data_IF_228587415609
#
_entry.id   IF_228587415609
#
_cell.length_a   1.000
_cell.length_b   1.000
_cell.length_c   1.000
_cell.angle_alpha   90.00
_cell.angle_beta   90.00
_cell.angle_gamma   90.00
#
_symmetry.space_group_name_H-M   'P 1'
#
loop_
_entity.id
_entity.type
_entity.pdbx_description
1 polymer ?
#
# COMPACT_ATOMS: atom_id res chain seq x y z
N UNK A 1 -7.80 -18.10 40.25
CA UNK A 1 -5.78 -18.37 39.87
C UNK A 1 -5.80 -20.03 39.23
N UNK A 2 -5.16 -19.78 37.86
CA UNK A 2 -5.15 -21.28 37.15
C UNK A 2 -4.26 -22.33 37.30
N UNK A 3 -4.75 -23.08 37.73
CA UNK A 3 -3.85 -24.04 38.35
C UNK A 3 -3.03 -24.67 37.34
N UNK A 4 -2.63 -24.41 36.52
CA UNK A 4 -1.91 -24.98 35.31
C UNK A 4 -0.55 -24.84 35.15
N UNK A 5 0.50 -25.85 35.00
CA UNK A 5 1.49 -26.24 35.27
C UNK A 5 2.57 -25.42 34.17
N UNK A 6 3.81 -25.00 34.59
CA UNK A 6 4.39 -24.34 33.80
C UNK A 6 4.92 -25.27 32.59
N UNK A 7 4.80 -26.58 32.44
CA UNK A 7 5.08 -27.24 31.28
C UNK A 7 4.17 -27.31 30.53
N UNK A 8 2.94 -27.51 30.60
CA UNK A 8 1.69 -27.04 30.09
C UNK A 8 1.23 -25.65 29.09
N UNK A 9 1.52 -24.72 30.10
CA UNK A 9 2.29 -23.24 29.31
C UNK A 9 3.13 -23.12 27.82
N UNK A 10 4.50 -23.71 28.34
CA UNK A 10 5.59 -24.01 27.63
C UNK A 10 5.17 -24.49 26.69
N UNK A 11 4.46 -25.82 26.43
CA UNK A 11 3.78 -26.24 25.34
C UNK A 11 2.87 -25.64 24.44
N UNK A 12 1.50 -25.02 25.15
CA UNK A 12 0.84 -24.14 24.18
C UNK A 12 1.00 -22.99 23.50
N UNK A 13 2.28 -22.54 24.59
CA UNK A 13 3.22 -21.64 24.07
C UNK A 13 3.83 -21.82 22.33
N UNK A 14 4.26 -23.09 22.76
CA UNK A 14 4.99 -23.49 21.52
C UNK A 14 4.23 -23.80 20.10
N UNK A 15 3.13 -24.27 20.79
CA UNK A 15 2.19 -24.72 20.03
C UNK A 15 1.40 -23.53 18.86
N UNK A 16 1.79 -22.47 19.28
CA UNK A 16 0.51 -21.32 19.12
C UNK A 16 1.88 -20.78 18.20
N UNK A 17 2.62 -20.66 18.75
CA UNK A 17 4.21 -19.88 17.69
C UNK A 17 4.26 -20.76 16.26
N UNK A 18 4.35 -22.34 16.36
CA UNK A 18 4.10 -23.42 15.50
C UNK A 18 2.95 -23.23 14.42
N UNK A 19 1.88 -22.64 14.80
CA UNK A 19 0.81 -22.33 14.39
C UNK A 19 0.24 -20.83 13.57
N UNK A 20 1.50 -20.12 13.96
CA UNK A 20 1.98 -18.52 13.54
C UNK A 20 1.00 -17.79 14.03
N UNK A 21 0.37 -17.92 15.22
CA UNK A 21 -0.38 -17.33 16.06
C UNK A 21 0.58 -16.39 16.96
N UNK A 22 1.62 -16.37 17.38
CA UNK A 22 2.73 -16.22 18.40
C UNK A 22 3.85 -15.73 17.40
N UNK A 23 4.46 -15.15 17.43
CA UNK A 23 6.17 -14.94 16.84
C UNK A 23 7.14 -14.73 18.17
N UNK A 24 8.32 -15.58 18.50
CA UNK A 24 9.48 -15.05 19.25
C UNK A 24 10.58 -14.43 18.94
N UNK A 25 10.63 -13.72 19.67
CA UNK A 25 11.64 -12.23 19.95
C UNK A 25 12.38 -12.64 20.72
N UNK A 26 14.18 -13.35 19.98
CA UNK A 26 14.99 -13.82 20.89
C UNK A 26 15.35 -12.44 22.12
N UNK A 27 15.73 -12.75 23.14
CA UNK A 27 15.49 -11.71 24.27
C UNK A 27 14.71 -10.54 24.47
N UNK A 28 13.72 -10.57 23.66
CA UNK A 28 12.65 -10.03 23.68
C UNK A 28 10.59 -10.37 24.24
N UNK A 29 11.13 -11.56 24.05
CA UNK A 29 9.88 -12.57 24.21
C UNK A 29 8.84 -12.92 23.76
N UNK A 30 7.50 -13.43 23.47
CA UNK A 30 6.88 -13.84 22.62
C UNK A 30 5.80 -12.80 22.79
N UNK A 31 5.13 -12.76 21.21
CA UNK A 31 4.44 -11.44 21.17
C UNK A 31 3.28 -12.26 20.30
N UNK A 32 1.67 -11.49 20.20
CA UNK A 32 0.84 -11.63 19.48
C UNK A 32 1.49 -11.66 17.89
N UNK A 33 1.28 -12.23 16.85
CA UNK A 33 1.51 -12.50 15.58
C UNK A 33 0.46 -11.31 14.89
N UNK A 34 0.81 -10.36 14.90
CA UNK A 34 -0.25 -9.17 13.84
C UNK A 34 -0.59 -9.79 12.45
N UNK A 35 -1.97 -10.17 12.49
CA UNK A 35 -2.49 -10.27 11.40
C UNK A 35 -2.56 -9.71 10.32
N UNK A 36 -2.08 -9.64 9.04
CA UNK A 36 -2.05 -8.86 7.71
C UNK A 36 -3.16 -7.99 7.83
N UNK A 37 -3.08 -6.93 7.66
CA UNK A 37 -4.05 -6.04 7.44
C UNK A 37 -5.19 -6.34 5.73
N UNK A 38 -6.30 -7.17 5.77
CA UNK A 38 -7.40 -7.47 4.35
C UNK A 38 -7.90 -6.39 3.89
N UNK A 39 -7.22 -5.92 2.72
CA UNK A 39 -7.77 -5.07 1.63
C UNK A 39 -9.31 -5.37 1.43
N UNK A 40 -10.47 -4.67 1.70
CA UNK A 40 -11.65 -5.01 0.72
C UNK A 40 -11.57 -4.31 0.02
N UNK A 41 -11.69 -4.59 -1.47
CA UNK A 41 -11.44 -3.43 -2.50
C UNK A 41 -12.93 -3.85 -2.68
N UNK A 42 -13.10 -2.50 -2.80
CA UNK A 42 -14.48 -2.53 -3.38
C UNK A 42 -14.31 -1.43 -4.78
N UNK A 43 -14.87 -1.26 -5.95
CA UNK A 43 -14.62 -0.70 -6.85
C UNK A 43 -14.87 0.58 -6.50
N UNK A 44 -13.72 1.62 -6.78
CA UNK A 44 -14.01 3.10 -5.64
C UNK A 44 -13.75 3.61 -4.54
N UNK A 45 -12.64 2.47 -3.38
CA UNK A 45 -12.16 3.09 -2.47
C UNK A 45 -10.66 3.69 -2.62
N UNK A 46 -10.42 4.66 -2.00
CA UNK A 46 -9.31 5.02 -1.70
C UNK A 46 -8.53 3.45 -0.67
N UNK A 47 -7.26 3.70 -0.41
CA UNK A 47 -6.59 3.28 0.74
C UNK A 47 -6.95 3.78 2.14
N UNK A 48 -7.26 4.88 2.30
CA UNK A 48 -7.59 5.92 3.48
C UNK A 48 -9.15 5.04 4.05
N UNK A 49 -9.82 5.21 2.68
CA UNK A 49 -11.51 4.69 2.95
C UNK A 49 -11.37 3.34 3.12
N UNK A 50 -10.06 2.29 2.55
CA UNK A 50 -10.23 0.70 2.78
C UNK A 50 -9.82 0.24 4.14
N UNK A 51 -9.13 1.26 4.81
CA UNK A 51 -8.67 0.85 6.74
C UNK A 51 -9.88 1.48 7.09
N UNK A 52 -10.76 2.73 6.83
CA UNK A 52 -11.83 2.99 7.69
C UNK A 52 -12.65 2.24 8.25
N UNK A 53 -12.80 1.40 6.73
CA UNK A 53 -13.97 0.62 6.76
C UNK A 53 -13.73 -0.43 7.87
N UNK A 54 -11.91 -0.98 8.03
CA UNK A 54 -11.94 -1.68 8.86
C UNK A 54 -11.33 -1.56 10.16
N UNK A 55 -11.89 -0.58 10.60
CA UNK A 55 -11.37 0.17 11.74
C UNK A 55 -10.16 -0.12 12.25
N UNK A 56 -8.88 0.15 11.28
CA UNK A 56 -7.87 0.62 10.90
C UNK A 56 -7.01 1.88 10.86
N UNK A 57 -6.30 2.83 11.15
CA UNK A 57 -5.57 3.98 11.21
C UNK A 57 -5.00 3.84 10.25
N UNK A 58 -5.18 4.72 9.35
CA UNK A 58 -4.51 4.92 8.02
C UNK A 58 -3.46 6.33 7.94
N UNK A 59 -2.21 6.22 7.46
CA UNK A 59 -1.50 7.22 7.96
C UNK A 59 -0.61 7.02 6.51
N UNK A 60 -0.71 8.79 5.79
CA UNK A 60 0.49 8.22 4.72
C UNK A 60 1.70 9.50 4.72
N UNK A 61 2.63 9.25 4.47
CA UNK A 61 4.02 10.19 4.72
C UNK A 61 4.21 9.98 3.15
N UNK A 62 4.56 11.50 2.79
CA UNK A 62 4.85 12.01 1.29
C UNK A 62 6.22 11.83 1.52
N UNK A 63 7.09 10.66 0.78
CA UNK A 63 8.68 10.79 0.63
C UNK A 63 8.99 11.68 -0.88
N UNK A 64 8.59 11.96 -1.79
CA UNK A 64 8.86 12.42 -2.84
C UNK A 64 7.79 13.11 -3.86
N UNK A 65 7.78 14.33 -3.87
CA UNK A 65 6.94 15.12 -5.24
C UNK A 65 7.54 15.87 -6.31
N UNK A 66 7.51 14.99 -7.22
CA UNK A 66 8.83 16.21 -8.40
C UNK A 66 8.33 15.72 -9.76
N UNK A 67 8.61 16.96 -10.44
CA UNK A 67 8.55 16.01 -12.02
C UNK A 67 9.68 15.59 -12.67
N UNK A 68 9.40 15.07 -13.32
CA UNK A 68 10.50 13.96 -14.09
C UNK A 68 10.42 13.97 -15.22
N UNK A 69 11.38 13.27 -16.16
CA UNK A 69 11.16 13.05 -17.12
C UNK A 69 10.19 11.70 -17.30
N UNK A 70 9.03 11.26 -18.02
CA UNK A 70 8.75 9.86 -18.09
C UNK A 70 9.44 8.65 -18.38
N UNK A 71 9.50 7.70 -16.70
CA UNK A 71 9.90 6.67 -17.02
C UNK A 71 9.50 6.21 -18.07
N UNK A 72 10.76 5.16 -19.06
CA UNK A 72 10.68 3.98 -20.31
C UNK A 72 9.22 3.23 -20.28
N UNK A 73 8.99 2.75 -19.06
CA UNK A 73 7.83 1.54 -19.13
C UNK A 73 6.60 2.70 -19.15
N UNK A 74 6.66 4.17 -18.82
CA UNK A 74 5.33 4.77 -18.72
C UNK A 74 5.48 5.65 -20.74
N UNK A 75 6.26 5.31 -21.39
CA UNK A 75 6.55 6.54 -22.15
C UNK A 75 5.22 6.11 -23.61
N UNK A 76 4.98 7.16 -24.09
CA UNK A 76 3.75 8.21 -24.58
C UNK A 76 2.55 7.32 -23.95
N UNK A 77 2.22 7.73 -22.84
CA UNK A 77 1.18 6.98 -22.39
C UNK A 77 0.86 8.53 -21.36
N UNK A 78 1.40 8.93 -20.53
CA UNK A 78 1.21 10.63 -19.83
C UNK A 78 1.98 11.90 -20.58
N UNK A 79 2.92 11.37 -21.81
CA UNK A 79 3.26 12.29 -22.34
C UNK A 79 4.96 12.70 -21.72
N UNK A 80 5.55 13.47 -22.14
CA UNK A 80 7.57 13.18 -22.07
C UNK A 80 8.12 13.42 -21.17
N UNK A 81 6.88 14.14 -20.02
CA UNK A 81 7.53 14.54 -18.58
C UNK A 81 6.17 14.12 -17.52
N UNK A 82 6.25 13.67 -16.39
CA UNK A 82 5.43 13.28 -15.42
C UNK A 82 5.94 13.60 -14.28
N UNK A 83 4.74 14.24 -13.34
CA UNK A 83 4.44 14.13 -11.90
C UNK A 83 4.56 12.88 -11.53
N UNK A 84 5.78 12.50 -10.86
CA UNK A 84 5.90 11.63 -9.50
C UNK A 84 5.89 11.79 -8.18
N UNK A 85 4.94 10.84 -7.50
CA UNK A 85 4.49 11.18 -5.88
C UNK A 85 4.79 9.76 -5.25
N UNK A 86 5.72 9.49 -4.38
CA UNK A 86 6.26 8.54 -3.49
C UNK A 86 5.67 8.89 -2.40
N UNK A 87 5.03 7.97 -1.62
CA UNK A 87 4.29 7.63 -0.32
C UNK A 87 4.59 6.55 0.27
N UNK A 88 4.56 6.58 1.24
CA UNK A 88 4.80 5.59 2.34
C UNK A 88 3.69 5.39 2.82
N UNK A 89 2.33 4.04 2.85
CA UNK A 89 1.43 3.63 3.64
C UNK A 89 1.47 3.04 4.76
N UNK A 90 1.00 3.54 5.93
CA UNK A 90 0.92 2.50 7.10
C UNK A 90 -0.55 2.83 7.69
N UNK A 91 -0.33 1.37 8.21
CA UNK A 91 -1.77 0.79 8.84
C UNK A 91 -1.27 0.71 10.20
N UNK A 92 -2.11 1.30 11.16
CA UNK A 92 -1.34 1.20 12.50
C UNK A 92 -0.76 2.13 12.67
N UNK A 93 -0.12 2.92 12.43
CA UNK A 93 1.60 3.08 12.35
C UNK A 93 2.63 2.18 12.06
N UNK A 94 2.12 0.98 10.97
CA UNK A 94 3.19 0.23 10.61
C UNK A 94 3.32 0.33 9.30
N UNK A 95 4.33 0.69 8.77
CA UNK A 95 5.00 0.57 7.13
C UNK A 95 4.29 -1.07 6.55
N UNK A 96 3.62 0.02 5.37
CA UNK A 96 2.93 -1.75 4.72
C UNK A 96 3.31 -1.49 3.04
N UNK A 97 2.82 -0.54 2.74
CA UNK A 97 3.00 -0.22 1.35
C UNK A 97 3.75 1.10 1.17
N UNK A 98 4.77 0.85 -0.11
CA UNK A 98 5.56 1.81 -0.42
C UNK A 98 4.69 2.23 -2.18
N UNK A 99 4.49 3.53 -2.24
CA UNK A 99 3.16 3.60 -3.64
C UNK A 99 3.66 4.57 -4.55
N UNK A 100 3.71 4.59 -5.42
CA UNK A 100 4.40 5.55 -6.44
C UNK A 100 3.04 5.65 -7.60
N UNK A 101 2.61 7.11 -7.56
CA UNK A 101 1.77 7.65 -8.59
C UNK A 101 2.69 8.58 -9.85
N UNK A 102 2.31 8.10 -10.93
CA UNK A 102 2.31 8.73 -12.15
C UNK A 102 1.32 10.00 -12.80
N UNK A 103 1.41 11.03 -12.41
CA UNK A 103 0.66 11.97 -13.24
C UNK A 103 0.78 12.42 -14.61
N UNK A 104 0.03 12.87 -15.81
CA UNK A 104 0.51 14.00 -16.75
C UNK A 104 0.86 15.47 -15.97
N UNK A 105 1.90 15.88 -16.48
CA UNK A 105 3.10 16.82 -15.77
C UNK A 105 1.73 17.94 -16.06
N UNK A 106 0.72 17.91 -16.65
CA UNK A 106 -0.42 18.92 -16.55
C UNK A 106 -1.26 19.31 -15.12
N UNK A 107 -0.92 18.67 -14.73
CA UNK A 107 -1.50 18.34 -13.10
C UNK A 107 -0.46 18.88 -11.65
N UNK A 108 -0.07 20.33 -12.28
CA UNK A 108 0.29 21.20 -11.58
C UNK A 108 0.30 21.12 -9.91
N UNK A 109 -1.18 21.30 -9.81
CA UNK A 109 -1.31 21.65 -8.00
C UNK A 109 -1.04 20.69 -7.41
N UNK A 110 -0.53 19.17 -8.21
CA UNK A 110 0.09 18.01 -6.54
C UNK A 110 1.13 18.56 -6.06
N UNK A 111 2.06 19.28 -7.12
CA UNK A 111 3.11 20.00 -6.28
C UNK A 111 2.97 21.03 -5.53
N UNK A 112 1.57 21.57 -5.27
CA UNK A 112 1.41 22.70 -4.35
C UNK A 112 0.27 22.49 -3.17
N UNK A 113 0.00 21.54 -3.44
CA UNK A 113 -1.20 20.93 -1.90
C UNK A 113 -0.40 19.71 -1.32
N UNK A 114 -0.43 20.29 0.16
CA UNK A 114 0.06 19.08 0.82
C UNK A 114 -0.68 17.38 0.52
N UNK A 115 0.24 16.79 0.02
CA UNK A 115 -0.47 15.30 0.22
C UNK A 115 -0.94 14.07 1.20
N UNK A 116 -0.48 14.88 2.53
CA UNK A 116 -0.55 14.22 3.34
C UNK A 116 -1.73 13.56 4.14
N UNK A 117 -2.01 12.39 4.30
CA UNK A 117 -3.39 12.05 4.40
C UNK A 117 -4.46 12.09 3.65
N UNK A 118 -4.24 12.51 2.56
CA UNK A 118 -5.20 12.98 0.80
C UNK A 118 -5.59 11.82 0.22
N UNK A 119 -6.54 11.53 0.34
CA UNK A 119 -6.94 11.06 -0.93
C UNK A 119 -6.99 11.60 -2.27
N UNK A 120 -5.97 10.72 -3.05
CA UNK A 120 -5.86 11.24 -4.17
C UNK A 120 -6.75 11.42 -5.24
N UNK A 121 -7.61 10.05 -5.00
CA UNK A 121 -8.94 9.75 -5.67
C UNK A 121 -9.84 11.16 -5.73
N UNK A 122 -9.94 11.50 -4.70
CA UNK A 122 -10.98 12.36 -4.20
C UNK A 122 -10.46 13.85 -4.82
N UNK A 123 -9.01 14.02 -4.41
CA UNK A 123 -8.60 15.30 -4.75
C UNK A 123 -8.21 15.66 -6.66
N UNK A 124 -8.21 14.58 -7.29
CA UNK A 124 -8.03 14.51 -8.49
C UNK A 124 -9.58 15.01 -8.95
N UNK A 125 -10.57 14.61 -8.54
CA UNK A 125 -12.00 14.88 -8.84
C UNK A 125 -12.29 16.26 -8.48
N UNK A 126 -11.64 16.82 -7.37
CA UNK A 126 -12.22 18.35 -6.74
C UNK A 126 -11.46 18.82 -8.03
N UNK A 127 -10.23 18.44 -8.58
CA UNK A 127 -9.36 19.61 -9.04
C UNK A 127 -9.76 19.70 -10.26
N UNK A 128 -9.90 18.37 -10.87
CA UNK A 128 -9.96 18.16 -12.61
C UNK A 128 -11.54 18.08 -12.86
N UNK A 129 -12.69 17.45 -12.36
CA UNK A 129 -13.92 17.43 -12.39
C UNK A 129 -14.25 15.53 -12.59
N UNK A 130 -12.81 15.24 -12.94
CA UNK A 130 -12.79 14.08 -13.61
C UNK A 130 -12.66 12.69 -12.43
N UNK A 131 -13.71 11.78 -12.57
CA UNK A 131 -14.12 10.88 -11.59
C UNK A 131 -13.41 9.62 -12.30
N UNK A 132 -12.13 9.48 -10.95
CA UNK A 132 -11.60 8.45 -11.50
C UNK A 132 -12.71 7.14 -11.44
N UNK A 133 -12.94 5.96 -11.99
CA UNK A 133 -13.69 5.08 -12.48
C UNK A 133 -13.54 3.30 -12.48
N UNK A 134 -12.31 3.51 -13.19
CA UNK A 134 -12.41 2.18 -13.85
C UNK A 134 -10.75 2.02 -13.37
N UNK A 135 -10.46 0.99 -13.30
CA UNK A 135 -8.83 0.73 -12.74
C UNK A 135 -7.96 -0.77 -14.13
N UNK A 136 -7.25 -0.86 -14.70
CA UNK A 136 -6.66 -2.39 -14.94
C UNK A 136 -5.94 -2.44 -14.14
N UNK A 137 -6.05 -3.83 -13.41
CA UNK A 137 -4.63 -3.89 -12.27
C UNK A 137 -3.68 -5.28 -12.75
N UNK A 138 -2.43 -5.01 -12.72
CA UNK A 138 -1.43 -5.83 -12.81
C UNK A 138 -0.56 -6.28 -11.79
N UNK A 139 -0.78 -7.78 -11.24
CA UNK A 139 0.08 -8.30 -9.91
C UNK A 139 1.50 -8.84 -10.36
N UNK A 140 2.66 -8.87 -9.74
CA UNK A 140 3.57 -9.53 -9.88
C UNK A 140 4.63 -9.74 -8.70
N UNK A 141 4.99 -10.45 -8.23
CA UNK A 141 6.22 -10.93 -7.54
C UNK A 141 7.12 -9.85 -7.90
N UNK A 142 7.86 -9.08 -6.86
CA UNK A 142 9.29 -8.26 -7.44
C UNK A 142 10.01 -7.97 -6.21
N UNK A 143 11.13 -8.03 -5.96
CA UNK A 143 12.17 -7.62 -5.26
C UNK A 143 12.49 -6.25 -4.50
N UNK A 144 12.31 -6.15 -3.00
CA UNK A 144 12.64 -4.91 -2.70
C UNK A 144 13.84 -4.16 -2.91
N UNK A 145 13.59 -3.01 -4.04
CA UNK A 145 15.19 -2.24 -4.04
C UNK A 145 15.72 -1.80 -2.38
N UNK A 146 17.11 -1.19 -2.14
CA UNK A 146 17.76 -0.50 -0.98
C UNK A 146 16.53 0.08 -0.42
N UNK A 147 16.07 1.09 -1.94
CA UNK A 147 15.22 2.24 -0.51
C UNK A 147 14.08 1.81 -0.63
N UNK A 148 13.36 0.89 -0.92
CA UNK A 148 12.22 0.14 -0.87
C UNK A 148 11.64 -0.22 0.89
N UNK A 149 13.33 -1.48 1.30
CA UNK A 149 13.58 -2.01 1.92
C UNK A 149 13.67 -1.14 3.06
N UNK A 150 14.65 -0.02 3.39
CA UNK A 150 14.93 0.95 4.11
C UNK A 150 13.07 1.21 4.71
N UNK A 151 12.52 1.96 3.56
CA UNK A 151 11.01 2.62 3.72
C UNK A 151 10.02 1.45 4.37
N UNK A 152 10.13 0.37 3.43
CA UNK A 152 9.21 -0.65 4.85
C UNK A 152 9.61 -1.59 6.10
N UNK A 153 10.91 -0.86 6.53
CA UNK A 153 11.24 -1.74 7.24
C UNK A 153 11.57 -3.19 7.47
N UNK A 154 11.84 -3.59 5.78
CA UNK A 154 12.20 -5.01 5.90
C UNK A 154 13.08 -5.49 5.39
N UNK A 155 13.68 -6.70 5.33
CA UNK A 155 15.19 -7.32 4.85
C UNK A 155 15.48 -6.68 3.19
N UNK A 156 16.80 -6.29 2.64
CA UNK A 156 17.08 -6.51 1.31
C UNK A 156 16.69 -7.38 0.51
N UNK A 157 16.46 -6.96 -0.60
CA UNK A 157 15.20 -8.18 -1.89
C UNK A 157 14.20 -8.92 -0.91
N UNK A 158 13.42 -8.59 -0.18
CA UNK A 158 12.90 -8.84 0.32
C UNK A 158 11.78 -8.95 -0.67
N UNK A 159 10.46 -10.07 -0.71
CA UNK A 159 9.49 -10.28 -1.85
C UNK A 159 8.58 -9.43 -1.75
N UNK A 160 7.94 -8.54 -2.47
CA UNK A 160 7.06 -7.84 -2.25
C UNK A 160 6.15 -7.85 -3.44
N UNK A 161 4.66 -7.84 -3.15
CA UNK A 161 3.39 -7.99 -4.36
C UNK A 161 3.57 -6.08 -4.63
N UNK A 162 3.87 -6.27 -6.31
CA UNK A 162 3.73 -5.28 -6.38
C UNK A 162 2.42 -5.44 -7.69
N UNK A 163 1.42 -3.88 -7.46
CA UNK A 163 0.16 -3.80 -8.07
C UNK A 163 0.16 -2.86 -8.76
N UNK A 164 0.20 -3.01 -10.01
CA UNK A 164 0.29 -1.69 -10.91
C UNK A 164 -1.17 -1.81 -11.13
N UNK A 165 -1.76 -0.16 -11.79
CA UNK A 165 -2.95 0.03 -12.04
C UNK A 165 -2.85 0.98 -12.97
N UNK A 166 -3.59 1.00 -13.72
CA UNK A 166 -4.17 2.23 -14.92
C UNK A 166 -4.94 2.50 -14.83
N UNK A 167 -5.33 3.57 -13.93
CA UNK A 167 -6.52 4.56 -13.68
C UNK A 167 -7.20 5.20 -14.72
N UNK A 168 -8.33 4.87 -14.67
CA UNK A 168 -8.98 5.83 -16.04
C UNK A 168 -10.66 6.69 -15.45
N UNK A 169 -10.73 7.61 -16.29
CA UNK A 169 -12.14 8.10 -16.37
C UNK A 169 -13.45 7.25 -16.40
N UNK A 170 -14.37 7.66 -16.18
CA UNK A 170 -15.71 7.02 -16.40
C UNK A 170 -15.33 7.06 -18.33
N UNK A 171 -14.76 8.20 -19.36
CA UNK A 171 -14.79 8.26 -20.26
C UNK A 171 -13.44 7.50 -21.07
N UNK A 172 -12.87 6.60 -20.17
CA UNK A 172 -12.08 5.49 -20.15
C UNK A 172 -10.40 6.71 -20.74
N UNK A 173 -10.54 8.18 -20.54
CA UNK A 173 -9.39 8.51 -20.62
C UNK A 173 -8.41 8.04 -19.15
N UNK A 174 -6.90 7.86 -19.44
CA UNK A 174 -6.01 7.50 -18.62
C UNK A 174 -5.45 8.78 -17.32
N UNK A 175 -5.89 8.48 -16.52
CA UNK A 175 -6.00 9.78 -15.36
C UNK A 175 -4.34 10.02 -14.56
N UNK A 176 -4.21 8.72 -14.16
CA UNK A 176 -2.72 8.53 -13.63
C UNK A 176 -2.01 6.99 -14.18
N UNK A 177 -0.95 6.27 -13.68
CA UNK A 177 -0.07 5.18 -13.52
C UNK A 177 -0.18 5.10 -12.04
N UNK A 178 -0.57 4.06 -11.39
CA UNK A 178 -0.27 3.61 -9.69
C UNK A 178 0.84 2.33 -9.59
N UNK A 179 1.88 2.50 -8.70
CA UNK A 179 2.31 1.25 -8.13
C UNK A 179 2.24 1.57 -7.28
N UNK A 180 2.27 -0.18 -6.71
CA UNK A 180 2.48 -0.05 -5.04
C UNK A 180 2.74 -1.43 -4.83
N UNK A 181 3.49 -1.69 -4.09
CA UNK A 181 4.86 -1.91 -3.45
C UNK A 181 4.30 -2.42 -1.95
N UNK A 182 3.70 -3.53 -1.80
CA UNK A 182 3.27 -4.37 -0.97
C UNK A 182 3.85 -5.57 0.14
N UNK A 183 3.97 -5.43 1.13
CA UNK A 183 4.83 -6.11 2.22
C UNK A 183 3.77 -6.98 2.55
N UNK A 184 3.27 -8.12 1.80
CA UNK A 184 2.24 -9.15 2.15
C UNK A 184 2.12 -9.79 3.40
N UNK A 185 2.99 -9.58 4.02
CA UNK A 185 3.27 -10.25 5.56
C UNK A 185 1.93 -9.03 6.63
N UNK A 186 2.12 -7.57 6.20
CA UNK A 186 1.19 -6.45 6.85
C UNK A 186 -0.21 -6.23 6.13
N UNK A 187 0.16 -6.21 5.14
CA UNK A 187 -1.37 -6.15 4.25
C UNK A 187 -1.56 -6.98 2.83
N UNK A 188 -2.88 -7.19 2.79
CA UNK A 188 -3.00 -8.17 1.91
C UNK A 188 -4.18 -7.40 0.88
N UNK A 189 -3.69 -7.36 0.02
CA UNK A 189 -4.83 -6.58 -1.19
C UNK A 189 -5.79 -7.72 -1.71
N UNK A 190 -6.78 -7.66 -1.70
CA UNK A 190 -7.75 -8.66 -1.72
C UNK A 190 -9.13 -8.01 -2.76
N UNK A 191 -9.24 -8.71 -3.73
CA UNK A 191 -10.19 -8.76 -5.18
C UNK A 191 -11.60 -8.98 -4.63
N UNK A 192 -12.71 -8.38 -5.03
CA UNK A 192 -13.78 -9.67 -4.99
C UNK A 192 -14.86 -9.21 -6.27
N UNK A 193 -15.06 -9.62 -7.02
CA UNK A 193 -15.97 -9.87 -8.14
C UNK A 193 -16.87 -10.28 -7.78
N UNK A 194 -18.07 -9.22 -8.55
CA UNK A 194 -19.60 -9.16 -7.95
C UNK A 194 -20.01 -10.40 -9.57
N UNK A 195 -20.70 -11.25 -9.23
CA UNK A 195 -21.03 -12.04 -10.48
C UNK A 195 -23.01 -11.66 -10.69
#
# INVERSE_FOLDING_TARGET
>A
MYDISRVTVRQTMARLVEEQILVKRAGKGTFVKESPFIEKYFVGGSFTDSCLRMNTVPSTQIICTETIPAPAQLEGQLGDSVIHITRLRCVNGTPSIVEEDYFPSTNTFLLQEDLTDVSLFSLIYEKTGLMPSNSESFFQIVYATKQQAELLDCAPAHALLEVSQNVMSLDKKLLYINYQYILSERYVYAVRSVH
#
